data_IF_211271803704
#
_entry.id   IF_211271803704
#
_cell.length_a   1.000
_cell.length_b   1.000
_cell.length_c   1.000
_cell.angle_alpha   90.00
_cell.angle_beta   90.00
_cell.angle_gamma   90.00
#
_symmetry.space_group_name_H-M   'P 1'
#
loop_
_entity.id
_entity.type
_entity.pdbx_description
1 polymer ?
#
# COMPACT_ATOMS: atom_id res chain seq x y z
N UNK A 1 -40.97 -86.10 29.24
CA UNK A 1 -41.02 -86.06 31.19
C UNK A 1 -41.51 -84.30 30.96
N UNK A 2 -42.61 -83.89 31.44
CA UNK A 2 -42.99 -83.39 32.53
C UNK A 2 -42.50 -81.69 32.61
N UNK A 3 -43.12 -80.41 32.50
CA UNK A 3 -44.53 -80.48 33.12
C UNK A 3 -44.59 -79.07 32.50
N UNK A 4 -46.00 -78.58 31.80
CA UNK A 4 -47.21 -78.24 32.41
C UNK A 4 -46.99 -76.41 32.65
N UNK A 5 -47.83 -75.73 32.05
CA UNK A 5 -48.46 -74.73 32.00
C UNK A 5 -49.44 -74.77 33.09
N UNK A 6 -50.07 -73.72 33.99
CA UNK A 6 -50.94 -72.90 32.88
C UNK A 6 -51.16 -71.41 33.33
N UNK A 7 -51.70 -70.42 32.91
CA UNK A 7 -52.58 -69.46 33.61
C UNK A 7 -52.63 -68.75 34.76
N UNK A 8 -53.58 -67.46 34.50
CA UNK A 8 -54.59 -66.63 33.96
C UNK A 8 -54.65 -65.04 34.38
N UNK A 9 -54.52 -64.02 33.54
CA UNK A 9 -55.66 -63.31 33.53
C UNK A 9 -55.38 -61.72 32.83
N UNK A 10 -56.79 -62.16 31.76
CA UNK A 10 -57.04 -60.87 30.79
C UNK A 10 -56.84 -59.04 32.17
N UNK A 11 -56.91 -58.08 31.61
CA UNK A 11 -57.76 -57.05 31.13
C UNK A 11 -57.55 -55.75 30.07
N UNK A 12 -58.80 -55.29 29.51
CA UNK A 12 -58.30 -54.04 28.62
C UNK A 12 -57.93 -52.76 29.45
N UNK A 13 -57.43 -52.20 28.17
CA UNK A 13 -58.72 -50.52 28.02
C UNK A 13 -57.34 -49.75 28.14
N UNK A 14 -57.39 -49.26 27.28
CA UNK A 14 -56.97 -47.32 26.57
C UNK A 14 -56.74 -46.43 27.40
N UNK A 15 -56.33 -45.80 28.01
CA UNK A 15 -56.62 -44.24 27.46
C UNK A 15 -55.03 -43.23 27.77
N UNK A 16 -54.76 -42.46 26.36
CA UNK A 16 -54.01 -41.27 26.23
C UNK A 16 -54.67 -40.38 26.88
N UNK A 17 -54.47 -38.87 27.42
CA UNK A 17 -53.56 -38.30 27.05
C UNK A 17 -52.53 -38.36 28.45
N UNK A 18 -50.76 -37.89 27.87
CA UNK A 18 -50.32 -37.54 28.95
C UNK A 18 -48.95 -36.45 28.06
N UNK A 19 -48.85 -36.84 26.45
CA UNK A 19 -47.94 -35.71 26.10
C UNK A 19 -48.54 -34.13 25.81
N UNK A 20 -49.83 -33.61 26.10
CA UNK A 20 -50.07 -32.32 26.03
C UNK A 20 -49.74 -31.15 26.99
N UNK A 21 -49.13 -31.82 27.87
CA UNK A 21 -48.71 -30.25 28.95
C UNK A 21 -47.39 -30.00 29.18
N UNK A 22 -46.42 -30.92 28.26
CA UNK A 22 -44.92 -30.29 28.26
C UNK A 22 -44.54 -29.60 27.53
N UNK A 23 -45.56 -29.62 26.38
CA UNK A 23 -45.49 -28.66 24.87
C UNK A 23 -45.93 -27.17 25.12
N UNK A 24 -46.55 -26.76 25.99
CA UNK A 24 -47.26 -25.69 26.06
C UNK A 24 -46.31 -24.72 27.07
N UNK A 25 -45.56 -25.11 27.67
CA UNK A 25 -44.51 -24.59 28.44
C UNK A 25 -43.63 -24.21 28.20
N UNK A 26 -42.70 -25.44 27.45
CA UNK A 26 -41.37 -24.77 27.01
C UNK A 26 -40.88 -24.23 25.39
N UNK A 27 -42.55 -23.97 25.00
CA UNK A 27 -43.04 -22.89 23.99
C UNK A 27 -42.74 -21.41 24.45
N UNK A 28 -43.40 -21.80 25.51
CA UNK A 28 -43.58 -20.03 26.12
C UNK A 28 -42.79 -19.43 26.93
N UNK A 29 -41.67 -20.01 27.01
CA UNK A 29 -40.00 -19.69 27.54
C UNK A 29 -39.27 -18.97 26.51
N UNK A 30 -39.38 -19.91 25.23
CA UNK A 30 -38.49 -19.59 24.25
C UNK A 30 -38.75 -18.91 23.37
N UNK A 31 -40.14 -18.26 23.32
CA UNK A 31 -41.05 -17.39 22.95
C UNK A 31 -40.71 -16.16 23.76
N UNK A 32 -41.02 -16.30 24.91
CA UNK A 32 -40.33 -14.39 25.82
C UNK A 32 -38.86 -14.67 25.62
N UNK A 33 -37.81 -15.37 25.55
CA UNK A 33 -36.33 -15.00 25.31
C UNK A 33 -36.22 -14.99 23.68
N UNK A 34 -37.10 -15.48 23.08
CA UNK A 34 -37.06 -14.25 21.94
C UNK A 34 -37.02 -13.17 21.43
N UNK A 35 -38.34 -12.86 22.08
CA UNK A 35 -39.18 -11.29 22.25
C UNK A 35 -38.06 -10.75 23.08
N UNK A 36 -37.57 -10.99 24.21
CA UNK A 36 -36.76 -10.07 25.36
C UNK A 36 -35.29 -10.02 24.31
N UNK A 37 -34.88 -10.80 24.14
CA UNK A 37 -33.32 -10.61 23.56
C UNK A 37 -33.65 -10.28 21.46
N UNK A 38 -34.76 -10.83 21.07
CA UNK A 38 -35.34 -9.81 19.89
C UNK A 38 -35.42 -8.41 19.82
N UNK A 39 -35.90 -7.71 20.97
CA UNK A 39 -36.11 -6.52 21.27
C UNK A 39 -35.01 -6.32 21.46
N UNK A 40 -33.86 -6.39 22.40
CA UNK A 40 -32.67 -5.67 22.43
C UNK A 40 -31.96 -5.60 21.18
N UNK A 41 -31.92 -6.70 20.18
CA UNK A 41 -31.35 -6.56 19.44
C UNK A 41 -31.77 -5.85 18.28
N UNK A 42 -32.88 -6.07 17.88
CA UNK A 42 -33.82 -4.66 17.14
C UNK A 42 -33.33 -3.54 17.22
N UNK A 43 -33.50 -3.11 18.80
CA UNK A 43 -33.84 -2.09 19.07
C UNK A 43 -32.00 -1.35 18.74
N UNK A 44 -31.15 -2.38 19.13
CA UNK A 44 -29.83 -1.74 18.56
C UNK A 44 -29.71 -1.69 17.02
N UNK A 45 -30.20 -2.65 16.43
CA UNK A 45 -29.93 -2.75 15.14
C UNK A 45 -31.28 -1.47 14.39
N UNK A 46 -31.66 -1.01 15.21
CA UNK A 46 -32.90 0.12 14.81
C UNK A 46 -31.73 1.74 15.04
N UNK A 47 -31.68 1.44 16.22
CA UNK A 47 -30.60 2.91 16.71
C UNK A 47 -29.45 2.83 15.72
N UNK A 48 -28.84 1.52 15.23
CA UNK A 48 -27.72 2.12 15.00
C UNK A 48 -28.18 2.39 12.35
N UNK A 49 -29.67 1.73 12.69
CA UNK A 49 -30.02 3.07 11.32
C UNK A 49 -30.36 4.26 11.73
N UNK A 50 -31.05 4.58 12.64
CA UNK A 50 -32.17 5.95 13.11
C UNK A 50 -30.10 6.59 13.11
N UNK A 51 -29.38 6.30 14.04
CA UNK A 51 -28.13 7.38 14.02
C UNK A 51 -27.48 7.35 12.84
N UNK A 52 -28.01 8.30 11.86
CA UNK A 52 -26.64 9.57 11.05
C UNK A 52 -26.03 10.22 12.21
N UNK A 53 -25.47 9.51 12.87
CA UNK A 53 -24.26 10.45 13.78
C UNK A 53 -23.68 11.02 12.38
N UNK A 54 -24.14 12.47 13.20
CA UNK A 54 -23.99 13.84 12.12
C UNK A 54 -22.23 13.82 12.44
N UNK A 55 -21.52 13.95 10.85
CA UNK A 55 -20.31 13.95 10.50
C UNK A 55 -19.56 15.69 11.35
N UNK A 56 -18.93 15.39 11.86
CA UNK A 56 -17.76 16.80 11.71
C UNK A 56 -18.18 17.42 10.45
N UNK A 57 -18.91 19.35 10.80
CA UNK A 57 -18.67 19.68 9.42
C UNK A 57 -17.07 19.74 8.87
N UNK A 58 -16.95 19.90 6.91
CA UNK A 58 -15.89 20.34 6.51
C UNK A 58 -15.23 21.37 7.44
N UNK A 59 -13.30 20.56 7.81
CA UNK A 59 -12.80 22.01 8.41
C UNK A 59 -12.96 22.10 10.27
N UNK A 60 -13.86 20.84 10.50
CA UNK A 60 -14.24 21.20 11.99
C UNK A 60 -13.44 19.64 12.41
N UNK A 61 -13.31 19.81 14.18
CA UNK A 61 -12.95 18.78 14.80
C UNK A 61 -13.97 18.92 15.86
N UNK A 62 -14.50 17.81 16.54
CA UNK A 62 -15.44 17.36 17.77
C UNK A 62 -14.61 16.66 18.40
N UNK A 63 -14.62 16.83 19.24
CA UNK A 63 -14.16 16.16 20.49
C UNK A 63 -15.36 16.11 21.74
N UNK A 64 -15.76 14.85 21.97
CA UNK A 64 -15.93 14.64 23.16
C UNK A 64 -15.52 14.22 24.14
N UNK A 65 -16.47 14.39 25.59
CA UNK A 65 -16.32 13.86 26.62
C UNK A 65 -16.60 12.19 27.07
N UNK A 66 -17.58 11.77 26.65
CA UNK A 66 -17.87 10.38 26.65
C UNK A 66 -17.69 9.74 25.34
N UNK A 67 -17.64 8.12 25.70
CA UNK A 67 -17.75 7.33 24.16
C UNK A 67 -19.49 7.76 23.43
N UNK A 68 -19.32 7.37 22.30
CA UNK A 68 -20.68 7.44 21.52
C UNK A 68 -21.24 9.08 21.25
N UNK A 69 -20.46 9.79 21.35
CA UNK A 69 -20.35 11.29 20.88
C UNK A 69 -21.26 11.88 21.79
N UNK A 70 -21.12 11.66 23.08
CA UNK A 70 -22.39 12.18 23.98
C UNK A 70 -20.99 13.32 25.09
N UNK A 71 -22.21 14.18 25.83
CA UNK A 71 -21.73 14.90 27.06
C UNK A 71 -21.23 15.81 26.30
N UNK A 72 -20.44 16.75 27.42
CA UNK A 72 -19.57 18.20 26.79
C UNK A 72 -18.82 17.28 25.54
N UNK A 73 -18.49 18.65 24.53
CA UNK A 73 -17.58 18.58 23.58
C UNK A 73 -16.95 19.81 22.84
N UNK A 74 -15.98 19.73 22.62
CA UNK A 74 -14.83 20.67 21.96
C UNK A 74 -14.55 21.02 20.84
N UNK A 75 -15.09 22.04 20.56
CA UNK A 75 -14.89 22.50 18.59
C UNK A 75 -13.59 23.01 18.43
N UNK A 76 -12.97 22.42 17.71
CA UNK A 76 -11.50 22.86 16.74
C UNK A 76 -11.40 23.01 15.22
N UNK A 77 -10.47 23.78 14.78
CA UNK A 77 -10.10 24.87 13.28
C UNK A 77 -9.54 24.56 13.44
N UNK A 78 -9.12 24.41 12.03
CA UNK A 78 -7.39 24.35 11.30
C UNK A 78 -6.60 25.77 11.88
N UNK A 79 -5.76 25.56 12.14
CA UNK A 79 -4.79 26.50 12.66
C UNK A 79 -4.52 26.35 14.80
N UNK A 80 -5.71 25.49 14.88
CA UNK A 80 -5.41 25.28 16.66
C UNK A 80 -4.49 23.75 17.06
N UNK A 81 -3.76 24.75 17.97
CA UNK A 81 -2.99 24.13 18.67
C UNK A 81 -2.38 24.47 19.93
N UNK A 82 -2.84 23.39 21.02
CA UNK A 82 -2.85 23.72 22.67
C UNK A 82 -3.35 22.47 23.47
N UNK A 83 -3.09 22.59 24.57
CA UNK A 83 -3.12 21.64 25.58
C UNK A 83 -5.21 21.74 26.09
N UNK A 84 -5.36 20.36 25.93
CA UNK A 84 -6.91 20.19 26.15
C UNK A 84 -7.56 20.23 27.41
N UNK A 85 -6.87 20.93 28.36
CA UNK A 85 -6.80 21.12 30.08
C UNK A 85 -7.12 22.38 29.83
N UNK A 86 -6.57 23.40 28.86
CA UNK A 86 -6.76 24.71 28.77
C UNK A 86 -8.12 25.13 28.11
N UNK A 87 -8.62 23.85 27.63
CA UNK A 87 -10.15 24.33 26.31
C UNK A 87 -11.34 23.92 27.11
N UNK A 88 -11.12 22.96 28.30
CA UNK A 88 -12.29 22.73 29.19
C UNK A 88 -11.47 21.66 30.14
N UNK A 89 -12.17 22.27 31.91
CA UNK A 89 -11.32 21.68 33.14
C UNK A 89 -11.02 20.14 32.65
N UNK A 90 -10.11 19.37 32.89
CA UNK A 90 -10.25 18.11 32.87
C UNK A 90 -10.20 17.36 31.43
N UNK A 91 -10.35 17.90 30.37
CA UNK A 91 -11.23 17.29 29.32
C UNK A 91 -9.78 16.27 28.67
N UNK A 92 -8.70 16.94 29.12
CA UNK A 92 -7.49 15.71 28.74
C UNK A 92 -7.82 14.68 29.04
N UNK A 93 -7.92 14.00 30.73
CA UNK A 93 -8.71 12.96 30.92
C UNK A 93 -9.66 11.91 30.89
N UNK A 94 -10.52 12.87 30.08
CA UNK A 94 -11.92 12.72 29.99
C UNK A 94 -12.35 12.60 28.31
N UNK A 95 -11.59 12.85 27.50
CA UNK A 95 -11.97 12.75 25.93
C UNK A 95 -11.78 10.96 25.35
N UNK A 96 -13.15 10.60 25.18
CA UNK A 96 -13.41 9.48 24.77
C UNK A 96 -14.20 9.16 23.35
N UNK A 97 -14.49 9.77 22.96
CA UNK A 97 -14.98 10.08 21.08
C UNK A 97 -14.94 11.26 19.96
N UNK A 98 -14.63 11.03 19.01
CA UNK A 98 -14.05 12.25 18.18
C UNK A 98 -14.59 12.64 17.03
N UNK A 99 -14.85 13.19 16.26
CA UNK A 99 -15.36 13.32 15.12
C UNK A 99 -14.46 14.25 14.01
N UNK A 100 -13.89 14.33 13.37
CA UNK A 100 -12.97 15.07 12.23
C UNK A 100 -13.57 14.94 11.06
N UNK A 101 -13.91 16.40 10.45
CA UNK A 101 -14.68 16.71 8.92
C UNK A 101 -13.74 16.71 7.88
N UNK A 102 -13.76 16.51 6.71
CA UNK A 102 -12.92 16.56 5.27
C UNK A 102 -12.33 17.93 5.88
N UNK A 103 -10.83 17.70 5.06
CA UNK A 103 -10.04 19.08 5.07
C UNK A 103 -9.21 19.39 5.92
N UNK A 104 -9.18 18.24 6.87
CA UNK A 104 -8.10 18.92 8.24
C UNK A 104 -7.34 17.29 8.31
N UNK A 105 -6.58 17.64 8.84
CA UNK A 105 -5.16 16.92 9.05
C UNK A 105 -4.89 17.23 10.47
N UNK A 106 -5.34 15.99 11.80
CA UNK A 106 -5.52 16.26 13.33
C UNK A 106 -4.09 15.09 13.65
N UNK A 107 -3.25 15.93 14.45
CA UNK A 107 -2.52 15.64 15.18
C UNK A 107 -2.74 15.26 17.21
N UNK A 108 -2.92 14.08 17.21
CA UNK A 108 -2.95 13.81 19.08
C UNK A 108 -1.66 14.05 19.21
N UNK A 109 -1.75 14.12 20.63
CA UNK A 109 -0.20 14.09 21.30
C UNK A 109 -0.68 13.71 22.83
N UNK A 110 -0.10 12.45 23.52
CA UNK A 110 -0.41 11.95 24.68
C UNK A 110 -0.34 13.03 26.02
N UNK A 111 1.22 13.62 25.65
CA UNK A 111 1.41 14.49 26.75
C UNK A 111 1.24 16.00 26.18
N UNK A 112 1.65 16.91 27.32
CA UNK A 112 1.11 18.51 26.92
C UNK A 112 2.21 18.66 26.15
N UNK A 113 2.33 19.95 25.53
CA UNK A 113 3.44 20.80 24.48
C UNK A 113 3.70 20.29 23.58
N UNK A 114 2.65 19.26 23.16
CA UNK A 114 3.12 17.71 22.28
C UNK A 114 4.59 17.41 22.59
N UNK A 115 4.89 17.07 23.43
CA UNK A 115 6.26 16.25 23.77
C UNK A 115 6.16 14.81 23.38
N UNK A 116 7.20 14.30 23.11
CA UNK A 116 6.99 12.58 22.57
C UNK A 116 8.37 12.38 23.23
N UNK A 117 8.02 11.06 23.57
CA UNK A 117 9.04 9.82 24.54
C UNK A 117 8.79 8.80 23.40
N UNK A 118 8.16 8.06 22.99
CA UNK A 118 7.55 6.69 21.85
C UNK A 118 6.97 7.06 21.10
N UNK A 119 6.80 6.02 20.22
CA UNK A 119 5.78 5.79 18.78
C UNK A 119 4.37 5.87 19.33
N UNK A 120 4.09 5.61 20.83
CA UNK A 120 2.98 5.25 21.47
C UNK A 120 2.27 7.08 21.71
N UNK A 121 2.96 8.09 21.53
CA UNK A 121 2.91 9.19 22.01
C UNK A 121 2.18 9.94 21.17
N UNK A 122 2.11 9.88 20.11
CA UNK A 122 1.74 10.80 19.09
C UNK A 122 0.99 10.29 17.71
N UNK A 123 0.06 10.16 17.29
CA UNK A 123 -0.25 9.76 15.91
C UNK A 123 -1.24 10.91 15.34
N UNK A 124 -1.68 10.73 14.19
CA UNK A 124 -2.08 11.76 12.93
C UNK A 124 -2.65 11.35 12.33
N UNK A 125 -4.03 11.99 12.17
CA UNK A 125 -5.28 11.65 10.87
C UNK A 125 -5.58 12.61 10.07
N UNK A 126 -6.70 11.93 8.69
CA UNK A 126 -6.51 12.80 7.88
C UNK A 126 -8.23 12.47 7.72
N UNK A 127 -8.95 13.62 8.10
CA UNK A 127 -10.47 13.63 8.16
C UNK A 127 -10.99 13.51 6.67
N UNK A 128 -12.03 13.04 6.67
CA UNK A 128 -12.94 12.22 7.44
C UNK A 128 -13.13 11.47 8.40
N UNK A 129 -13.43 11.47 9.66
CA UNK A 129 -13.31 10.51 10.56
C UNK A 129 -14.20 10.35 11.30
N UNK A 130 -15.06 9.31 11.97
CA UNK A 130 -15.77 9.36 13.11
C UNK A 130 -15.64 7.75 14.00
N UNK A 131 -15.09 8.03 15.14
CA UNK A 131 -14.64 7.30 16.28
C UNK A 131 -15.47 7.07 17.85
N UNK A 132 -16.88 6.55 17.80
CA UNK A 132 -17.35 6.50 19.11
C UNK A 132 -16.99 5.89 19.97
N UNK A 133 -15.46 5.51 19.68
CA UNK A 133 -14.55 4.92 20.93
C UNK A 133 -13.24 4.71 20.71
N UNK A 134 -12.82 6.14 21.08
CA UNK A 134 -11.61 6.76 20.68
C UNK A 134 -10.31 5.93 21.62
N UNK A 135 -9.80 4.59 21.37
CA UNK A 135 -8.76 3.63 22.42
C UNK A 135 -7.79 4.62 22.70
N UNK A 136 -7.62 5.91 22.15
CA UNK A 136 -6.45 6.50 23.22
C UNK A 136 -7.20 7.07 24.41
N UNK A 137 -8.59 7.17 24.43
CA UNK A 137 -9.37 7.76 25.72
C UNK A 137 -8.48 8.02 27.05
N UNK A 138 -8.42 9.13 27.41
CA UNK A 138 -7.91 10.05 28.40
C UNK A 138 -6.54 10.06 28.68
N UNK A 139 -5.74 10.19 27.43
CA UNK A 139 -4.31 9.86 27.06
C UNK A 139 -4.16 11.03 26.20
N UNK A 140 -4.72 11.83 25.49
CA UNK A 140 -4.73 12.80 24.77
C UNK A 140 -4.53 14.16 25.93
N UNK A 141 -3.20 14.54 25.69
CA UNK A 141 -3.34 15.97 26.51
C UNK A 141 -2.99 17.54 25.42
N UNK A 142 -2.95 16.94 24.46
CA UNK A 142 -2.47 18.12 23.09
C UNK A 142 -2.72 17.57 21.94
N UNK A 143 -3.39 18.61 21.20
CA UNK A 143 -3.62 18.61 19.80
C UNK A 143 -3.53 19.54 18.83
N UNK A 144 -3.03 19.23 17.77
CA UNK A 144 -2.63 20.51 16.52
C UNK A 144 -3.86 20.02 15.14
N UNK A 145 -4.53 20.57 14.45
CA UNK A 145 -5.65 21.10 13.91
C UNK A 145 -4.60 22.06 12.58
N UNK A 146 -4.31 20.57 11.65
CA UNK A 146 -4.26 21.78 9.79
C UNK A 146 -5.11 21.68 9.13
N UNK A 147 -4.98 22.45 8.29
CA UNK A 147 -5.92 22.15 6.80
C UNK A 147 -5.41 21.27 6.43
N UNK A 148 -5.92 20.61 5.01
CA UNK A 148 -5.22 19.26 4.51
C UNK A 148 -6.71 19.83 3.34
N UNK A 149 -5.32 19.47 2.35
CA UNK A 149 -6.26 19.46 0.56
C UNK A 149 -5.31 18.35 0.24
N UNK A 150 -6.05 17.00 -0.33
CA UNK A 150 -5.52 16.00 -0.69
C UNK A 150 -4.85 16.18 -1.89
N UNK A 151 -5.19 17.37 -2.97
CA UNK A 151 -4.49 17.61 -4.12
C UNK A 151 -3.79 18.40 -4.09
N UNK A 152 -3.11 19.47 -2.80
CA UNK A 152 -2.14 20.15 -3.24
C UNK A 152 -0.90 19.18 -1.79
N UNK A 153 -1.43 19.03 -1.01
CA UNK A 153 -0.41 18.16 0.00
C UNK A 153 -1.06 16.85 -0.07
N UNK A 154 -0.78 15.26 -0.92
CA UNK A 154 -1.41 14.01 -0.53
C UNK A 154 -0.13 13.52 0.05
N UNK A 155 -0.94 12.54 1.12
CA UNK A 155 -0.86 11.84 2.14
C UNK A 155 -1.23 10.68 2.38
N UNK A 156 -0.15 9.27 2.29
CA UNK A 156 -0.79 8.04 2.61
C UNK A 156 -0.86 7.86 4.26
N UNK A 157 -1.93 7.10 4.68
CA UNK A 157 -2.55 7.05 5.75
C UNK A 157 -1.73 5.53 6.43
N UNK A 158 -1.25 5.46 7.66
CA UNK A 158 -0.86 4.23 7.88
C UNK A 158 -1.53 3.76 8.97
N UNK A 159 -2.15 2.68 9.85
CA UNK A 159 -3.30 2.15 10.62
C UNK A 159 -2.57 1.39 11.47
N UNK A 160 -1.91 1.20 13.15
CA UNK A 160 -1.88 0.38 13.85
C UNK A 160 -3.15 -0.99 14.03
N UNK A 161 -4.21 -0.77 13.69
CA UNK A 161 -5.08 -1.47 14.07
C UNK A 161 -5.85 -1.86 12.60
N UNK A 162 -7.07 -1.75 13.02
CA UNK A 162 -8.22 -2.47 11.97
C UNK A 162 -8.93 -1.35 11.25
N UNK A 163 -8.91 -1.44 9.88
CA UNK A 163 -9.08 -0.31 8.77
C UNK A 163 -10.49 0.74 9.57
N UNK A 164 -11.33 -0.11 10.29
CA UNK A 164 -12.89 0.86 10.42
C UNK A 164 -12.39 0.95 12.27
N UNK A 165 -11.57 0.72 12.63
CA UNK A 165 -11.40 1.17 13.83
C UNK A 165 -10.22 2.63 13.98
N UNK A 166 -10.01 3.41 14.83
CA UNK A 166 -9.35 4.35 15.23
C UNK A 166 -8.03 3.57 16.14
N UNK A 167 -6.76 3.14 15.54
CA UNK A 167 -5.85 2.71 16.24
C UNK A 167 -4.41 4.37 16.25
N UNK A 168 -3.38 4.10 16.70
CA UNK A 168 -2.53 4.87 16.01
C UNK A 168 -2.34 4.77 15.03
N UNK A 169 -2.01 6.08 14.33
CA UNK A 169 -2.19 6.07 12.65
C UNK A 169 -0.69 7.27 12.38
N UNK A 170 0.06 7.17 11.93
CA UNK A 170 1.01 7.79 10.57
C UNK A 170 0.61 8.59 9.26
N UNK A 171 0.63 9.55 8.94
CA UNK A 171 0.52 10.64 7.41
C UNK A 171 1.70 10.47 7.55
N UNK A 172 1.77 10.16 5.83
CA UNK A 172 3.41 10.31 5.15
C UNK A 172 3.05 11.02 3.95
N UNK A 173 3.76 11.78 3.64
CA UNK A 173 4.24 12.64 2.41
C UNK A 173 5.01 11.72 1.39
N UNK A 174 5.48 12.46 0.49
CA UNK A 174 6.10 11.45 -0.98
C UNK A 174 7.54 12.04 0.15
N UNK A 175 8.24 10.61 0.07
CA UNK A 175 9.36 10.02 0.87
C UNK A 175 9.73 8.49 0.98
N UNK A 176 11.05 8.56 1.90
CA UNK A 176 11.34 7.29 1.75
C UNK A 176 11.45 7.06 3.19
N UNK A 177 10.36 5.96 3.96
CA UNK A 177 10.42 5.93 5.50
C UNK A 177 10.92 4.37 6.03
N UNK A 178 12.14 4.70 6.58
CA UNK A 178 12.58 3.75 7.48
C UNK A 178 12.16 3.07 8.79
N UNK A 179 12.01 1.95 9.48
CA UNK A 179 11.32 1.52 10.75
C UNK A 179 10.90 2.76 11.50
N UNK A 180 12.08 3.34 11.48
CA UNK A 180 12.95 4.76 12.86
C UNK A 180 11.66 5.74 12.77
N UNK A 181 11.20 6.07 11.00
CA UNK A 181 10.56 7.17 10.67
C UNK A 181 8.95 6.64 11.20
N UNK A 182 8.63 5.44 10.64
CA UNK A 182 7.41 5.08 10.82
C UNK A 182 6.84 5.49 12.41
N UNK A 183 7.91 4.99 13.53
CA UNK A 183 8.38 5.31 15.06
C UNK A 183 7.79 6.42 15.24
N UNK A 184 8.08 7.48 14.69
CA UNK A 184 8.20 9.25 14.87
C UNK A 184 6.90 9.38 14.29
N UNK A 185 6.30 8.86 13.69
CA UNK A 185 4.35 8.64 13.00
C UNK A 185 3.67 7.91 13.47
N UNK A 186 3.60 7.16 14.94
CA UNK A 186 2.86 6.54 15.45
C UNK A 186 2.47 4.83 15.15
N UNK A 187 4.14 4.78 14.29
CA UNK A 187 3.85 2.81 14.06
C UNK A 187 4.52 2.11 14.74
N UNK A 188 4.12 1.50 15.26
CA UNK A 188 5.15 0.68 16.66
C UNK A 188 6.20 0.09 15.32
N UNK A 189 7.35 -0.53 15.62
CA UNK A 189 7.99 -1.54 14.84
C UNK A 189 7.51 -2.86 14.18
N UNK A 190 8.14 -3.72 13.23
CA UNK A 190 7.64 -4.85 12.43
C UNK A 190 7.66 -5.94 13.49
N UNK A 191 6.69 -6.70 13.59
CA UNK A 191 6.02 -7.56 14.43
C UNK A 191 5.99 -7.73 15.66
N UNK A 192 5.64 -6.38 16.35
CA UNK A 192 5.15 -6.08 17.68
C UNK A 192 3.29 -5.32 17.52
N UNK A 193 2.68 -5.83 18.27
CA UNK A 193 1.44 -5.55 18.23
C UNK A 193 1.60 -3.61 18.46
N UNK A 194 0.91 -3.24 17.22
CA UNK A 194 0.67 -1.58 16.93
C UNK A 194 1.52 -1.53 15.70
N UNK A 195 2.23 -2.50 15.04
CA UNK A 195 2.87 -2.03 13.88
C UNK A 195 1.83 -1.76 12.88
N UNK A 196 1.90 -1.87 11.29
CA UNK A 196 1.20 -1.45 10.37
C UNK A 196 -0.11 -2.34 9.62
N UNK A 197 -0.88 -2.45 10.40
CA UNK A 197 -2.23 -3.29 10.46
C UNK A 197 -3.28 -2.74 9.14
N UNK A 198 -3.20 -1.48 8.65
CA UNK A 198 -3.72 -0.65 7.33
C UNK A 198 -3.00 0.53 6.48
N UNK A 199 -3.30 0.32 5.43
CA UNK A 199 -2.97 1.58 4.60
C UNK A 199 -4.02 2.46 3.94
N UNK A 200 -4.55 3.43 3.68
CA UNK A 200 -5.04 4.36 2.89
C UNK A 200 -4.04 5.14 2.02
N UNK A 201 -4.45 4.79 0.43
CA UNK A 201 -3.38 5.66 -0.37
C UNK A 201 -4.63 6.16 -1.25
N UNK A 202 -4.08 7.98 -0.72
CA UNK A 202 -4.85 8.39 -1.90
C UNK A 202 -5.01 8.45 -3.42
N UNK A 203 -5.90 9.07 -4.20
CA UNK A 203 -5.68 8.86 -5.82
C UNK A 203 -4.44 8.99 -6.79
N UNK A 204 -3.90 10.26 -5.96
CA UNK A 204 -2.77 10.37 -6.80
C UNK A 204 -1.31 10.06 -6.18
N UNK A 205 -1.03 8.77 -5.37
CA UNK A 205 -0.23 8.34 -4.43
C UNK A 205 -0.24 6.92 -5.03
N UNK A 206 0.91 5.96 -4.45
CA UNK A 206 1.41 4.70 -4.25
C UNK A 206 2.30 4.69 -3.20
N UNK A 207 2.39 3.54 -2.90
CA UNK A 207 3.25 3.34 -1.80
C UNK A 207 4.05 1.87 -2.26
N UNK A 208 5.37 1.74 -2.14
CA UNK A 208 5.59 0.28 -2.16
C UNK A 208 6.34 0.29 -0.46
N UNK A 209 6.07 -1.21 0.62
CA UNK A 209 6.05 -1.51 1.54
C UNK A 209 6.96 -2.82 1.57
N UNK A 210 8.08 -2.61 2.06
CA UNK A 210 9.03 -3.64 2.41
C UNK A 210 9.20 -3.98 3.68
N UNK A 211 9.55 -5.57 4.06
CA UNK A 211 9.29 -6.19 5.03
C UNK A 211 10.48 -6.44 6.07
N UNK A 212 11.94 -5.73 5.59
CA UNK A 212 12.65 -5.16 6.19
C UNK A 212 12.69 -3.55 6.52
N UNK A 213 14.20 -2.87 7.27
CA UNK A 213 14.08 -1.71 7.20
C UNK A 213 15.37 -1.72 5.99
N UNK A 214 15.40 -0.39 5.59
CA UNK A 214 16.32 -0.41 4.51
C UNK A 214 15.97 -0.91 3.19
N UNK A 215 14.72 -0.76 2.84
CA UNK A 215 14.09 -1.20 1.36
C UNK A 215 14.35 -2.48 1.29
N UNK A 216 14.66 -3.38 1.89
CA UNK A 216 15.06 -4.76 2.02
C UNK A 216 13.72 -5.71 1.91
N UNK A 217 14.14 -7.03 1.00
CA UNK A 217 13.47 -8.18 1.75
C UNK A 217 11.98 -8.33 0.84
N UNK A 218 11.24 -9.05 1.70
CA UNK A 218 9.94 -8.97 0.27
C UNK A 218 9.07 -7.24 0.49
N UNK A 219 8.60 -7.46 -0.63
CA UNK A 219 7.91 -6.10 -1.25
C UNK A 219 6.41 -6.06 -2.00
N UNK A 220 5.64 -5.36 -1.65
CA UNK A 220 4.46 -4.81 -2.38
C UNK A 220 4.54 -3.69 -2.82
N UNK A 221 3.63 -3.53 -3.82
CA UNK A 221 3.34 -1.90 -4.10
C UNK A 221 1.42 -1.46 -4.37
N UNK A 222 1.35 -0.94 -3.80
CA UNK A 222 -0.20 -0.42 -3.59
C UNK A 222 -0.40 0.96 -4.41
N UNK A 223 -0.80 1.17 -5.20
CA UNK A 223 -1.78 2.64 -6.29
C UNK A 223 -3.05 2.88 -5.41
N UNK A 224 -3.18 4.24 -5.21
CA UNK A 224 -4.18 5.01 -4.63
C UNK A 224 -5.52 5.03 -6.13
N UNK A 225 -6.74 5.34 -5.83
CA UNK A 225 -6.94 4.84 -4.69
C UNK A 225 -7.44 4.11 -3.91
N UNK A 226 -6.75 3.34 -2.33
CA UNK A 226 -7.08 2.26 -2.28
C UNK A 226 -7.29 2.56 -0.95
N UNK A 227 -8.16 1.42 0.29
CA UNK A 227 -7.51 0.73 1.11
C UNK A 227 -7.86 -0.98 1.80
N UNK A 228 -6.84 -0.85 2.03
CA UNK A 228 -5.94 -2.40 2.37
C UNK A 228 -5.93 -2.22 3.91
N UNK A 229 -7.03 -3.67 4.51
CA UNK A 229 -6.77 -4.18 5.65
C UNK A 229 -5.75 -4.89 5.10
N UNK A 230 -4.62 -4.63 6.05
CA UNK A 230 -3.69 -6.19 6.05
C UNK A 230 -3.44 -7.30 6.89
N UNK A 231 -4.76 -7.53 7.92
CA UNK A 231 -5.36 -7.99 8.80
C UNK A 231 -5.88 -9.21 7.41
N UNK A 232 -6.37 -9.17 6.63
CA UNK A 232 -6.93 -9.70 5.64
C UNK A 232 -6.32 -9.91 4.02
N UNK A 233 -5.51 -9.29 4.44
CA UNK A 233 -4.70 -9.33 2.88
C UNK A 233 -3.89 -10.87 3.20
N UNK A 234 -3.69 -11.08 1.82
CA UNK A 234 -2.76 -12.29 1.68
C UNK A 234 -2.83 -13.07 3.08
N UNK A 235 -3.77 -13.29 3.77
CA UNK A 235 -4.24 -14.09 4.74
C UNK A 235 -3.11 -13.36 5.89
N UNK A 236 -3.09 -11.94 6.29
CA UNK A 236 -2.83 -11.67 6.97
C UNK A 236 -0.97 -11.66 7.20
N UNK A 237 -0.12 -11.83 6.07
CA UNK A 237 0.97 -12.19 5.64
C UNK A 237 1.82 -10.86 5.80
N UNK A 238 0.99 -9.82 6.11
CA UNK A 238 1.67 -8.17 5.60
C UNK A 238 1.36 -7.64 7.18
N UNK A 239 0.25 -8.37 7.93
CA UNK A 239 0.46 -7.86 9.46
C UNK A 239 1.27 -7.23 10.76
N UNK A 240 2.02 -5.95 10.31
CA UNK A 240 2.59 -5.62 11.47
C UNK A 240 3.43 -5.78 10.69
N UNK A 241 4.10 -6.30 9.53
CA UNK A 241 5.41 -6.80 8.71
C UNK A 241 6.14 -5.64 8.16
N UNK A 242 5.50 -4.28 8.11
CA UNK A 242 6.39 -3.05 7.42
C UNK A 242 7.22 -3.04 8.35
N UNK A 243 8.69 -3.06 7.34
CA UNK A 243 9.54 -2.45 8.35
C UNK A 243 10.27 -0.68 7.67
N UNK A 244 10.23 -1.14 5.98
CA UNK A 244 10.43 0.63 5.11
C UNK A 244 9.24 0.73 4.24
N UNK A 245 9.42 2.02 3.78
CA UNK A 245 8.44 2.21 2.88
C UNK A 245 9.14 3.39 1.82
N UNK A 246 8.40 3.26 0.34
CA UNK A 246 8.57 4.09 -0.01
C UNK A 246 6.97 5.15 -0.43
N UNK A 247 6.70 6.19 -0.49
CA UNK A 247 5.54 6.77 -1.11
C UNK A 247 5.95 7.67 -2.20
N UNK A 248 5.36 7.51 -3.07
CA UNK A 248 5.55 8.10 -4.50
C UNK A 248 3.80 9.25 -4.57
N UNK A 249 4.26 10.45 -5.18
CA UNK A 249 3.42 11.43 -5.68
C UNK A 249 2.76 11.11 -7.19
N UNK A 250 1.84 10.94 -7.73
CA UNK A 250 0.98 10.45 -9.05
C UNK A 250 0.67 12.27 -9.16
N UNK A 251 0.61 13.52 -8.47
CA UNK A 251 -0.40 14.48 -8.97
C UNK A 251 -0.31 14.50 -10.41
N UNK A 252 -1.86 14.35 -10.62
CA UNK A 252 -1.61 15.03 -12.01
C UNK A 252 -0.82 16.11 -13.10
N UNK A 253 -0.13 15.66 -13.52
CA UNK A 253 1.17 16.62 -14.11
C UNK A 253 2.51 16.02 -13.67
N UNK A 254 2.90 15.10 -12.47
CA UNK A 254 3.73 14.57 -12.25
C UNK A 254 3.32 12.95 -12.44
N UNK A 255 2.92 12.27 -13.01
CA UNK A 255 2.58 10.82 -13.76
C UNK A 255 4.60 10.25 -13.35
N UNK A 256 4.69 9.48 -12.93
CA UNK A 256 5.62 8.68 -12.57
C UNK A 256 6.35 8.30 -14.24
N UNK A 257 7.57 8.52 -14.45
CA UNK A 257 8.50 8.41 -15.88
C UNK A 257 8.15 7.01 -15.96
N UNK A 258 7.40 7.09 -17.35
CA UNK A 258 7.10 5.50 -17.73
C UNK A 258 8.32 4.89 -18.88
N UNK A 259 9.30 4.22 -18.13
CA UNK A 259 10.51 3.72 -18.89
C UNK A 259 9.84 2.76 -19.78
N UNK A 260 10.29 2.82 -21.05
CA UNK A 260 10.75 1.56 -21.69
C UNK A 260 12.18 1.50 -21.92
N UNK A 261 12.50 -0.10 -21.80
CA UNK A 261 13.85 -0.62 -22.37
C UNK A 261 13.33 -1.42 -23.64
N UNK A 262 14.47 -1.31 -24.72
CA UNK A 262 14.38 -2.61 -25.60
C UNK A 262 16.04 -2.32 -26.57
N UNK A 263 16.16 -3.14 -27.22
CA UNK A 263 17.15 -3.43 -28.31
C UNK A 263 16.64 -2.94 -29.63
N UNK A 264 17.63 -1.58 -30.01
CA UNK A 264 17.89 -1.91 -31.04
C UNK A 264 18.88 -2.23 -31.97
N UNK A 265 18.24 -1.69 -33.69
CA UNK A 265 19.23 -2.64 -34.40
C UNK A 265 20.19 -1.17 -34.64
N UNK A 266 21.24 -1.87 -34.50
CA UNK A 266 22.50 -0.67 -35.56
C UNK A 266 22.99 -1.15 -36.50
N UNK A 267 23.11 -2.21 -36.93
CA UNK A 267 23.69 -2.59 -38.36
C UNK A 267 23.54 -4.41 -38.39
N UNK A 268 23.29 -4.86 -39.54
CA UNK A 268 23.62 -6.19 -39.82
C UNK A 268 24.02 -6.58 -41.03
N UNK A 269 24.90 -7.69 -40.80
CA UNK A 269 26.26 -7.93 -42.09
C UNK A 269 26.06 -9.70 -41.99
N UNK A 270 26.50 -10.17 -43.08
CA UNK A 270 27.00 -11.70 -43.47
C UNK A 270 28.65 -11.75 -43.16
N UNK A 271 29.27 -10.56 -42.86
CA UNK A 271 30.56 -10.28 -42.43
C UNK A 271 31.02 -10.00 -40.96
N UNK A 272 31.95 -9.96 -40.51
CA UNK A 272 32.42 -9.36 -39.72
C UNK A 272 32.10 -7.99 -39.76
N UNK A 273 31.65 -7.42 -38.23
CA UNK A 273 30.63 -6.13 -38.02
C UNK A 273 31.90 -5.41 -36.94
N UNK A 274 32.77 -4.31 -37.50
CA UNK A 274 33.40 -3.38 -36.40
C UNK A 274 32.78 -1.86 -37.26
N UNK A 275 32.38 -1.34 -36.02
CA UNK A 275 32.04 0.01 -36.45
C UNK A 275 32.12 0.66 -34.96
N UNK A 276 32.04 1.84 -35.17
CA UNK A 276 32.14 3.09 -34.37
C UNK A 276 31.02 3.70 -34.42
N UNK A 277 30.11 3.97 -33.14
CA UNK A 277 29.19 4.80 -33.01
C UNK A 277 29.17 6.14 -32.31
N UNK A 278 28.73 7.38 -33.00
CA UNK A 278 28.78 8.58 -31.98
C UNK A 278 27.66 8.47 -31.53
N UNK A 279 27.63 8.13 -29.66
CA UNK A 279 26.27 7.97 -28.86
C UNK A 279 26.10 9.90 -28.25
N UNK A 280 25.09 10.61 -28.65
CA UNK A 280 24.21 11.46 -27.63
C UNK A 280 23.66 11.23 -26.30
N UNK A 281 23.74 11.75 -24.55
CA UNK A 281 22.31 10.94 -24.07
C UNK A 281 21.77 12.28 -24.21
N UNK A 282 20.81 12.07 -24.69
CA UNK A 282 19.46 12.89 -25.27
C UNK A 282 18.86 13.09 -23.74
N UNK A 283 19.15 13.68 -22.76
CA UNK A 283 17.97 14.00 -21.49
C UNK A 283 17.56 15.25 -21.39
N UNK A 284 16.66 15.73 -21.77
CA UNK A 284 15.61 17.14 -21.66
C UNK A 284 15.99 17.32 -20.23
N UNK A 285 16.92 17.40 -19.50
CA UNK A 285 17.01 17.99 -17.71
C UNK A 285 16.22 18.97 -17.85
N UNK A 286 15.37 19.75 -18.44
CA UNK A 286 14.49 20.83 -18.24
C UNK A 286 13.47 20.29 -17.63
N UNK A 287 13.32 18.67 -18.01
CA UNK A 287 11.96 18.33 -17.80
C UNK A 287 11.99 17.31 -16.82
N UNK A 288 13.22 16.93 -16.27
CA UNK A 288 13.64 15.47 -15.75
C UNK A 288 14.77 15.45 -14.68
N UNK A 289 14.06 15.08 -13.25
CA UNK A 289 15.25 14.90 -12.36
C UNK A 289 16.01 13.77 -12.49
N UNK A 290 17.20 13.82 -12.21
CA UNK A 290 18.13 11.92 -12.24
C UNK A 290 17.04 11.08 -11.00
N UNK A 291 16.60 11.56 -9.97
CA UNK A 291 16.36 11.14 -8.61
C UNK A 291 14.97 10.61 -9.24
N UNK A 292 13.97 11.44 -10.00
CA UNK A 292 12.57 10.85 -10.37
C UNK A 292 12.72 10.15 -11.21
N UNK A 293 13.78 9.92 -12.27
CA UNK A 293 13.87 9.26 -12.93
C UNK A 293 14.64 7.76 -12.40
N UNK A 294 15.78 7.48 -11.50
CA UNK A 294 16.19 6.84 -10.83
C UNK A 294 15.55 5.93 -9.94
N UNK A 295 14.58 6.44 -9.31
CA UNK A 295 13.06 6.04 -8.43
C UNK A 295 12.43 5.31 -9.36
N UNK A 296 11.99 5.48 -10.49
CA UNK A 296 11.48 5.13 -11.67
C UNK A 296 11.62 3.50 -12.10
N UNK A 297 13.43 3.96 -12.27
CA UNK A 297 14.07 2.64 -12.81
C UNK A 297 13.86 1.46 -11.62
N UNK A 298 13.97 1.70 -11.13
CA UNK A 298 14.27 0.94 -9.65
C UNK A 298 12.69 0.01 -9.10
N UNK A 299 11.49 0.65 -9.39
CA UNK A 299 10.31 0.58 -9.25
C UNK A 299 9.98 -0.40 -10.10
N UNK A 300 10.56 -0.88 -11.00
CA UNK A 300 10.27 -1.58 -12.30
C UNK A 300 9.96 -0.51 -13.68
N UNK A 301 10.62 -1.50 -14.95
CA UNK A 301 9.90 -0.44 -16.40
C UNK A 301 9.34 -1.71 -17.04
N UNK A 302 8.96 -1.13 -18.08
CA UNK A 302 8.50 -2.04 -19.48
C UNK A 302 9.75 -2.30 -20.35
N UNK A 303 9.96 -3.35 -20.66
CA UNK A 303 10.36 -4.40 -21.86
C UNK A 303 9.88 -4.71 -22.34
N UNK A 304 10.69 -3.86 -24.13
CA UNK A 304 10.10 -4.07 -25.30
C UNK A 304 8.73 -3.25 -25.38
N UNK A 305 8.18 -3.11 -26.45
CA UNK A 305 7.26 -2.56 -27.00
C UNK A 305 6.69 -2.04 -28.45
N UNK A 306 6.08 -1.51 -29.10
CA UNK A 306 5.58 -1.25 -30.24
C UNK A 306 6.39 -1.31 -31.50
N UNK A 307 8.38 -1.23 -31.23
CA UNK A 307 9.06 -1.22 -32.01
C UNK A 307 9.21 -2.74 -31.99
N UNK A 308 9.05 -3.58 -30.96
CA UNK A 308 9.65 -4.80 -31.17
C UNK A 308 8.12 -6.00 -30.73
N UNK A 309 7.00 -5.46 -30.59
CA UNK A 309 5.67 -6.23 -30.99
C UNK A 309 5.44 -7.03 -29.97
N UNK A 310 6.27 -6.68 -28.46
CA UNK A 310 5.39 -7.90 -27.09
C UNK A 310 6.05 -6.67 -26.65
N UNK A 311 5.57 -6.47 -25.08
CA UNK A 311 5.85 -5.96 -23.60
C UNK A 311 5.37 -6.42 -22.60
N UNK A 312 6.69 -6.44 -21.65
CA UNK A 312 6.69 -7.21 -20.56
C UNK A 312 7.44 -6.43 -18.98
N UNK A 313 6.43 -6.65 -18.21
CA UNK A 313 6.87 -5.81 -17.15
C UNK A 313 8.33 -6.60 -16.34
N UNK A 314 9.18 -5.41 -16.08
CA UNK A 314 10.52 -5.88 -15.50
C UNK A 314 10.15 -5.39 -13.96
N UNK A 315 10.91 -6.72 -13.01
CA UNK A 315 11.05 -6.84 -11.90
C UNK A 315 11.76 -5.52 -11.49
N UNK A 316 12.09 -4.83 -9.82
CA UNK A 316 12.50 -4.26 -9.35
C UNK A 316 13.77 -4.66 -8.95
N UNK A 317 14.14 -5.86 -8.70
CA UNK A 317 15.70 -6.34 -9.03
C UNK A 317 16.59 -6.11 -10.08
N UNK A 318 15.86 -6.10 -11.41
CA UNK A 318 16.37 -6.19 -12.77
C UNK A 318 16.12 -4.82 -12.80
N UNK A 319 15.77 -4.04 -12.56
CA UNK A 319 15.40 -2.32 -12.57
C UNK A 319 16.53 -1.58 -11.60
N UNK A 320 17.16 -2.22 -10.52
CA UNK A 320 18.23 -1.62 -9.69
C UNK A 320 19.52 -1.99 -10.59
N UNK A 321 19.95 -3.04 -11.02
CA UNK A 321 21.00 -3.26 -11.80
C UNK A 321 20.79 -2.56 -13.05
N UNK A 322 19.95 -2.05 -13.89
CA UNK A 322 19.53 -1.28 -15.46
C UNK A 322 19.94 -0.15 -14.52
N UNK A 323 19.57 0.43 -13.36
CA UNK A 323 19.74 1.59 -13.31
C UNK A 323 21.55 1.88 -12.64
N UNK A 324 22.19 1.35 -12.64
CA UNK A 324 23.51 1.01 -12.31
C UNK A 324 24.30 1.60 -13.43
N UNK A 325 23.71 0.73 -14.63
CA UNK A 325 24.52 0.63 -16.10
C UNK A 325 24.05 2.06 -16.65
N UNK A 326 22.88 2.71 -16.44
CA UNK A 326 21.66 3.88 -16.78
C UNK A 326 22.52 5.03 -15.74
N UNK A 327 23.32 5.29 -14.72
CA UNK A 327 23.21 5.67 -14.17
C UNK A 327 25.02 6.27 -14.71
N UNK A 328 25.36 5.23 -14.78
CA UNK A 328 26.59 5.69 -15.37
C UNK A 328 27.08 6.44 -16.80
N UNK A 329 25.85 6.20 -17.82
CA UNK A 329 25.64 6.68 -18.72
C UNK A 329 24.69 8.00 -18.68
N UNK A 330 23.98 8.57 -17.44
CA UNK A 330 23.26 9.69 -17.22
C UNK A 330 24.31 10.46 -16.44
N UNK A 331 25.48 10.37 -15.95
CA UNK A 331 26.38 10.92 -15.85
C UNK A 331 27.06 11.66 -16.35
N UNK A 332 27.52 10.96 -17.87
CA UNK A 332 28.00 11.22 -19.08
C UNK A 332 27.47 12.47 -19.61
N UNK A 333 28.01 13.72 -19.39
CA UNK A 333 27.48 14.52 -20.99
C UNK A 333 28.01 14.67 -21.38
N UNK A 334 28.82 13.91 -22.36
CA UNK A 334 29.73 14.07 -23.12
C UNK A 334 29.72 13.00 -24.46
N UNK A 335 29.83 13.56 -25.71
CA UNK A 335 29.31 12.68 -26.89
C UNK A 335 30.49 11.53 -27.17
N UNK A 336 30.22 10.31 -26.60
CA UNK A 336 31.23 9.20 -27.11
C UNK A 336 31.02 8.70 -28.24
N UNK A 337 32.13 8.36 -28.68
CA UNK A 337 32.66 7.17 -29.67
C UNK A 337 32.93 6.02 -29.41
N UNK A 338 32.35 4.50 -29.29
CA UNK A 338 32.48 3.16 -28.98
C UNK A 338 32.69 2.48 -30.55
N UNK A 339 33.03 1.72 -29.80
CA UNK A 339 33.98 0.58 -30.85
C UNK A 339 32.92 -0.67 -30.76
N UNK A 340 32.50 -0.91 -31.40
CA UNK A 340 31.85 -2.89 -31.65
C UNK A 340 31.58 -3.40 -32.49
N UNK A 341 32.53 -4.73 -32.16
CA UNK A 341 33.12 -5.95 -32.77
C UNK A 341 32.00 -7.18 -32.79
N UNK A 342 31.53 -7.57 -34.08
CA UNK A 342 30.65 -8.59 -33.17
C UNK A 342 31.90 -9.49 -34.88
N UNK A 343 32.57 -10.73 -34.27
CA UNK A 343 33.05 -11.97 -34.95
C UNK A 343 32.12 -12.70 -35.44
N UNK A 344 32.43 -12.98 -37.10
CA UNK A 344 31.05 -13.72 -37.76
C UNK A 344 32.35 -15.06 -38.53
N UNK A 345 32.30 -16.10 -37.72
CA UNK A 345 33.74 -17.08 -38.20
C UNK A 345 32.66 -17.74 -39.21
N UNK A 346 31.63 -17.80 -38.89
CA UNK A 346 30.37 -18.79 -39.39
C UNK A 346 29.69 -18.18 -41.03
N UNK A 347 30.29 -16.76 -41.23
CA UNK A 347 29.35 -16.31 -42.44
C UNK A 347 28.28 -15.75 -42.35
N UNK A 348 27.67 -16.41 -41.48
CA UNK A 348 25.93 -16.12 -41.27
C UNK A 348 25.59 -14.71 -41.18
N UNK A 349 24.05 -14.45 -41.27
CA UNK A 349 23.44 -13.30 -41.21
C UNK A 349 24.07 -13.13 -39.30
N UNK A 350 24.79 -11.82 -38.75
CA UNK A 350 25.05 -11.26 -37.84
C UNK A 350 24.23 -9.65 -37.31
N UNK A 351 23.59 -9.71 -36.63
CA UNK A 351 23.27 -8.22 -36.51
C UNK A 351 23.61 -7.92 -34.76
N UNK A 352 24.23 -7.00 -34.84
CA UNK A 352 24.80 -5.46 -33.89
C UNK A 352 23.69 -5.02 -33.03
N UNK A 353 22.98 -5.58 -31.84
CA UNK A 353 21.85 -4.65 -31.42
C UNK A 353 23.07 -3.65 -30.05
N UNK A 354 21.91 -2.49 -30.10
CA UNK A 354 22.38 -1.66 -28.72
C UNK A 354 21.18 -1.41 -27.75
N UNK A 355 21.87 -1.47 -26.34
CA UNK A 355 20.57 -1.29 -25.75
C UNK A 355 19.68 0.31 -25.43
N UNK A 356 18.47 0.30 -25.76
CA UNK A 356 17.97 1.91 -25.44
C UNK A 356 16.72 1.63 -24.77
N UNK A 357 16.60 2.98 -24.00
CA UNK A 357 15.49 3.41 -23.05
C UNK A 357 15.16 4.87 -23.65
N UNK A 358 13.51 4.76 -23.51
CA UNK A 358 12.83 5.99 -23.47
C UNK A 358 11.87 6.04 -22.11
N UNK A 359 12.18 7.45 -21.71
CA UNK A 359 11.21 8.03 -20.49
C UNK A 359 10.22 9.01 -20.93
N UNK A 360 8.50 8.50 -20.78
CA UNK A 360 7.76 8.98 -21.23
C UNK A 360 6.76 9.93 -19.55
N UNK A 361 7.05 11.18 -19.79
CA UNK A 361 6.31 11.78 -18.58
C UNK A 361 5.06 12.70 -19.19
N UNK A 362 3.66 11.99 -18.42
CA UNK A 362 2.49 12.09 -19.53
C UNK A 362 2.05 12.16 -20.71
N UNK A 363 2.89 11.36 -21.33
CA UNK A 363 2.83 11.03 -22.78
C UNK A 363 4.12 11.46 -23.36
N UNK A 364 4.72 12.34 -22.95
CA UNK A 364 5.83 13.29 -23.49
C UNK A 364 7.17 12.99 -23.15
N UNK A 365 8.45 12.47 -24.31
CA UNK A 365 9.26 12.42 -24.27
C UNK A 365 10.24 13.32 -24.14
N UNK A 366 10.40 12.13 -22.47
CA UNK A 366 11.81 13.32 -21.30
C UNK A 366 13.09 12.29 -21.15
N UNK A 367 12.80 11.63 -21.67
CA UNK A 367 14.07 10.61 -22.03
C UNK A 367 14.56 10.06 -23.11
N UNK A 368 15.21 9.69 -23.77
CA UNK A 368 15.90 9.40 -24.79
C UNK A 368 17.33 9.06 -24.91
N UNK A 369 17.61 7.45 -24.20
CA UNK A 369 18.56 7.13 -23.60
C UNK A 369 19.13 5.52 -24.39
N UNK A 370 20.31 5.79 -25.12
CA UNK A 370 20.93 5.14 -25.94
C UNK A 370 22.16 4.48 -24.83
N UNK A 371 22.67 3.34 -24.24
CA UNK A 371 23.22 2.91 -23.74
C UNK A 371 24.37 2.04 -24.44
N UNK A 372 25.72 2.44 -23.51
CA UNK A 372 27.01 1.35 -24.34
C UNK A 372 26.63 0.07 -24.61
N UNK A 373 25.99 -0.63 -24.08
CA UNK A 373 26.02 -2.06 -24.26
C UNK A 373 25.12 -2.86 -25.38
N UNK A 374 26.12 -3.28 -26.05
CA UNK A 374 25.80 -4.22 -27.08
C UNK A 374 25.81 -5.76 -27.52
N UNK A 375 25.29 -6.27 -28.11
CA UNK A 375 24.93 -7.52 -28.41
C UNK A 375 25.27 -8.46 -29.79
N UNK A 376 25.88 -9.21 -30.22
CA UNK A 376 25.84 -9.48 -31.35
C UNK A 376 25.07 -10.99 -31.47
N UNK A 377 23.69 -10.77 -32.50
CA UNK A 377 23.02 -11.84 -32.23
C UNK A 377 23.26 -12.23 -33.89
N UNK A 378 22.90 -13.89 -34.21
CA UNK A 378 22.33 -14.21 -35.44
C UNK A 378 21.24 -14.10 -35.66
N UNK A 379 20.64 -13.49 -37.17
CA UNK A 379 19.27 -13.45 -37.75
C UNK A 379 19.25 -11.95 -37.42
N UNK A 380 17.89 -11.89 -37.34
CA UNK A 380 17.01 -10.18 -37.38
C UNK A 380 16.13 -9.96 -36.22
N UNK A 381 15.59 -11.14 -35.55
CA UNK A 381 15.62 -10.81 -34.35
C UNK A 381 16.50 -9.63 -32.87
N UNK A 382 15.24 -9.05 -32.14
CA UNK A 382 15.75 -8.56 -30.90
C UNK A 382 16.27 -9.90 -30.25
N UNK A 383 17.36 -9.21 -29.33
CA UNK A 383 17.80 -10.20 -27.85
C UNK A 383 15.86 -10.13 -26.73
N UNK A 384 16.07 -11.17 -26.39
CA UNK A 384 14.50 -11.11 -25.22
C UNK A 384 15.02 -10.70 -24.27
N UNK A 385 15.89 -10.70 -23.82
CA UNK A 385 16.66 -10.35 -22.45
C UNK A 385 17.03 -8.69 -22.20
N UNK A 386 16.45 -7.86 -21.89
CA UNK A 386 16.76 -7.02 -20.87
C UNK A 386 19.01 -6.92 -21.17
N UNK A 387 19.59 -5.94 -21.23
CA UNK A 387 21.07 -5.87 -20.64
C UNK A 387 21.46 -6.51 -19.16
N UNK A 388 22.37 -7.64 -19.42
CA UNK A 388 22.66 -7.70 -18.28
C UNK A 388 22.06 -8.97 -17.63
N UNK A 389 21.27 -9.53 -18.39
CA UNK A 389 20.41 -10.42 -17.61
C UNK A 389 19.95 -11.76 -18.95
N UNK A 390 21.15 -11.62 -19.99
CA UNK A 390 21.22 -12.84 -20.60
C UNK A 390 21.91 -14.03 -19.95
N UNK A 391 21.45 -15.29 -20.17
CA UNK A 391 22.33 -16.30 -19.58
C UNK A 391 23.71 -16.76 -20.25
N UNK A 392 25.01 -16.66 -19.51
CA UNK A 392 26.13 -16.71 -19.81
C UNK A 392 26.29 -17.55 -20.68
N UNK A 393 25.78 -18.98 -20.87
CA UNK A 393 25.41 -19.81 -21.32
C UNK A 393 24.62 -19.76 -22.61
N UNK A 394 23.90 -18.24 -23.31
CA UNK A 394 22.98 -18.33 -24.35
C UNK A 394 23.73 -17.00 -24.70
N UNK A 395 24.82 -17.00 -25.69
CA UNK A 395 25.58 -15.77 -26.00
C UNK A 395 24.66 -15.19 -27.62
N UNK A 396 23.35 -16.10 -27.61
CA UNK A 396 21.95 -15.30 -28.49
C UNK A 396 20.82 -14.49 -27.81
N UNK A 397 20.94 -14.36 -26.15
CA UNK A 397 19.99 -13.87 -25.21
C UNK A 397 19.30 -14.34 -25.83
N UNK A 398 18.38 -15.63 -25.86
CA UNK A 398 17.13 -15.85 -25.98
C UNK A 398 17.04 -16.54 -24.67
N UNK A 399 17.42 -16.84 -23.76
CA UNK A 399 17.31 -17.43 -22.58
C UNK A 399 17.38 -16.11 -21.76
N UNK A 400 16.52 -16.33 -20.53
CA UNK A 400 17.30 -14.79 -19.09
C UNK A 400 17.16 -15.50 -18.19
N UNK A 401 17.79 -14.99 -17.12
CA UNK A 401 18.83 -15.49 -15.79
C UNK A 401 17.41 -15.69 -15.05
N UNK A 402 17.11 -16.76 -14.51
CA UNK A 402 15.61 -17.39 -13.92
C UNK A 402 15.25 -16.44 -12.59
N UNK A 403 14.07 -16.49 -12.71
CA UNK A 403 13.84 -15.05 -11.02
C UNK A 403 13.68 -13.98 -11.40
N UNK A 404 14.16 -13.80 -12.65
CA UNK A 404 14.40 -11.88 -12.73
C UNK A 404 13.19 -11.43 -13.83
N UNK A 405 12.01 -12.56 -14.45
CA UNK A 405 11.18 -12.16 -15.39
C UNK A 405 10.03 -12.66 -15.11
N UNK A 406 8.62 -12.02 -15.01
CA UNK A 406 7.79 -12.74 -14.72
C UNK A 406 6.46 -11.72 -15.42
#
# INVERSE_FOLDING_TARGET
MDSLLPDQHRSKSRNIPKVLTALFFGLSVAAITILLYGQESQLKQANILASFQEMAAPGEVILFEDEEFRNRKVKLYSGFKGNLDTLSPNFDELMSSVQIGKGIRVKFCKYRDGVWWGWSDNFEVVGPYNEPYFIPSDTVSYIEVYPYDENTEPRVTIIGGQLSKFDRSGTFLQGRYLTQDLQWNGIDRPRNNGGASAIIVPANMGIQVFKNDFFEGESITFKGPNKIDLIAYDNGKWNDYIGSMIVSSFVIGNGPIQIIGYWEKVLSSNDEITTSIEQTSGIDKSLTNENELSTSITTGFEFGGDAIGYKVSVSATVGTAVRDTVSQTLSSSKTRKIEAKCSNPNNVKITLWQWSMTGKKNGELVMDLTDNEFICKKGSKPPKCPVGFCDDDDPQCEICVPGTFK
#
